data_IF_797881462359
#
_entry.id   IF_797881462359
#
_cell.length_a   1.000
_cell.length_b   1.000
_cell.length_c   1.000
_cell.angle_alpha   90.00
_cell.angle_beta   90.00
_cell.angle_gamma   90.00
#
_symmetry.space_group_name_H-M   'P 1'
#
loop_
_entity.id
_entity.type
_entity.pdbx_description
1 polymer ?
#
# COMPACT_ATOMS: atom_id res chain seq x y z
N UNK A 1 -15.42 -7.45 -21.81
CA UNK A 1 -13.94 -7.97 -21.71
C UNK A 1 -12.85 -7.88 -20.40
N UNK A 2 -12.86 -8.99 -20.00
CA UNK A 2 -12.34 -8.89 -18.40
C UNK A 2 -10.72 -8.90 -18.82
N UNK A 3 -10.03 -7.76 -18.12
CA UNK A 3 -8.93 -7.83 -17.70
C UNK A 3 -8.02 -7.90 -16.48
N UNK A 4 -6.75 -8.43 -15.88
CA UNK A 4 -6.62 -7.95 -14.79
C UNK A 4 -5.18 -7.54 -14.99
N UNK A 5 -4.80 -6.92 -14.09
CA UNK A 5 -3.60 -5.84 -13.60
C UNK A 5 -2.92 -6.29 -12.76
N UNK A 6 -1.71 -6.33 -12.88
CA UNK A 6 -0.80 -6.53 -11.42
C UNK A 6 0.74 -5.95 -10.85
N UNK A 7 0.98 -5.63 -10.04
CA UNK A 7 2.19 -5.12 -9.55
C UNK A 7 2.37 -5.63 -8.26
N UNK A 8 3.96 -5.78 -8.38
CA UNK A 8 4.73 -6.09 -7.00
C UNK A 8 5.73 -5.09 -6.71
N UNK A 9 5.68 -4.91 -5.52
CA UNK A 9 7.04 -4.03 -5.09
C UNK A 9 7.74 -4.56 -3.90
N UNK A 10 9.05 -4.48 -3.77
CA UNK A 10 9.87 -4.95 -2.77
C UNK A 10 10.37 -3.57 -1.69
N UNK A 11 10.49 -3.45 -0.76
CA UNK A 11 11.57 -2.89 0.06
C UNK A 11 11.93 -3.38 0.92
N UNK A 12 13.51 -2.99 0.78
CA UNK A 12 14.32 -2.84 1.44
C UNK A 12 14.71 -1.68 2.10
N UNK A 13 15.00 -1.26 3.48
CA UNK A 13 15.63 -0.29 4.08
C UNK A 13 16.55 -0.37 5.32
N UNK A 14 17.24 0.03 5.41
CA UNK A 14 18.89 -0.01 6.43
C UNK A 14 17.62 0.76 7.88
N UNK A 15 17.63 0.51 9.31
CA UNK A 15 17.27 0.99 10.54
C UNK A 15 18.27 1.39 10.84
N UNK A 16 18.33 2.29 11.39
CA UNK A 16 19.30 2.39 12.89
C UNK A 16 19.40 1.29 13.71
N UNK A 17 20.18 1.52 14.53
CA UNK A 17 20.42 0.40 16.18
C UNK A 17 19.96 1.23 17.17
N UNK A 18 18.79 1.46 17.28
CA UNK A 18 18.27 1.97 18.61
C UNK A 18 17.62 1.15 19.49
N UNK A 19 17.15 1.62 20.47
CA UNK A 19 15.90 1.08 21.78
C UNK A 19 15.15 2.34 22.08
N UNK A 20 14.10 1.85 22.04
CA UNK A 20 13.30 0.46 21.53
C UNK A 20 13.45 0.05 20.07
N UNK A 21 13.80 -1.52 19.85
CA UNK A 21 14.13 -1.44 18.05
C UNK A 21 13.15 -1.59 17.39
N UNK A 22 13.22 -1.14 15.94
CA UNK A 22 12.56 -1.23 14.85
C UNK A 22 11.12 -2.27 15.04
N UNK A 23 11.72 -3.59 15.16
CA UNK A 23 10.73 -4.66 15.62
C UNK A 23 9.54 -4.01 16.52
N UNK A 24 9.80 -3.60 17.71
CA UNK A 24 9.31 -3.13 18.67
C UNK A 24 8.30 -1.83 18.38
N UNK A 25 8.57 -1.34 17.23
CA UNK A 25 8.44 0.01 16.57
C UNK A 25 7.32 -0.46 15.24
N UNK A 26 7.36 -1.69 15.06
CA UNK A 26 6.60 -2.40 13.94
C UNK A 26 5.10 -2.62 14.67
N UNK A 27 4.75 -3.07 15.82
CA UNK A 27 3.53 -3.04 16.97
C UNK A 27 2.87 -1.90 16.83
N UNK A 28 3.48 -0.75 16.79
CA UNK A 28 2.67 0.53 16.49
C UNK A 28 2.08 1.37 15.42
N UNK A 29 0.93 0.18 15.23
CA UNK A 29 0.45 0.01 13.92
C UNK A 29 -0.18 1.44 13.29
N UNK A 30 -0.73 1.62 14.21
CA UNK A 30 -1.51 3.26 14.08
C UNK A 30 -0.76 4.60 14.07
N UNK A 31 0.41 4.30 14.51
CA UNK A 31 1.32 5.09 14.52
C UNK A 31 2.27 5.11 13.04
N UNK A 32 2.22 3.99 12.66
CA UNK A 32 2.36 3.52 11.14
C UNK A 32 1.79 3.98 10.08
N UNK A 33 0.46 3.76 10.40
CA UNK A 33 -0.37 4.20 9.55
C UNK A 33 -0.35 5.22 9.46
N UNK A 34 -0.70 6.34 10.11
CA UNK A 34 -1.04 7.69 10.64
C UNK A 34 0.57 8.53 10.08
N UNK A 35 1.75 7.64 10.09
CA UNK A 35 3.02 8.36 9.05
C UNK A 35 3.32 7.91 7.60
N UNK A 36 2.94 6.61 7.59
CA UNK A 36 2.88 6.35 6.21
C UNK A 36 1.50 6.92 5.14
N UNK A 37 0.31 6.69 5.46
CA UNK A 37 -0.54 7.44 4.86
C UNK A 37 -1.15 9.01 5.51
N UNK A 38 -1.57 9.80 4.66
CA UNK A 38 -1.94 11.08 4.91
C UNK A 38 -2.92 11.01 5.98
N UNK A 39 -2.79 11.52 7.16
CA UNK A 39 -3.81 11.23 8.64
C UNK A 39 -5.47 11.96 8.05
N UNK A 40 -5.34 13.18 7.22
CA UNK A 40 -6.27 13.73 6.81
C UNK A 40 -7.13 12.83 5.68
N UNK A 41 -6.16 12.22 5.26
CA UNK A 41 -7.14 11.44 4.59
C UNK A 41 -7.44 9.31 4.74
N UNK A 42 -7.33 9.05 6.28
CA UNK A 42 -7.38 8.01 6.63
C UNK A 42 -8.13 8.26 8.04
N UNK A 43 -9.13 7.26 7.94
CA UNK A 43 -10.22 7.36 8.91
C UNK A 43 -9.89 5.46 9.18
N UNK A 44 -9.70 5.64 11.03
CA UNK A 44 -9.56 4.09 11.42
C UNK A 44 -11.06 3.83 11.84
N UNK A 45 -11.35 2.92 11.44
CA UNK A 45 -12.89 2.46 11.57
C UNK A 45 -12.95 1.51 12.81
N UNK A 46 -11.94 0.74 12.76
CA UNK A 46 -11.63 -0.67 14.16
C UNK A 46 -10.33 -0.58 14.70
N UNK A 47 -9.90 -1.47 15.36
CA UNK A 47 -8.72 -1.96 15.84
C UNK A 47 -7.42 -2.45 14.78
N UNK A 48 -7.54 -2.98 13.62
CA UNK A 48 -7.10 -3.19 12.52
C UNK A 48 -7.47 -2.77 11.41
N UNK A 49 -8.57 -1.88 11.34
CA UNK A 49 -9.37 -1.68 9.95
C UNK A 49 -8.72 0.49 9.81
N UNK A 50 -8.40 0.06 8.49
CA UNK A 50 -8.34 1.65 8.08
C UNK A 50 -8.88 1.84 6.70
N UNK A 51 -9.64 3.06 6.58
CA UNK A 51 -9.74 3.34 5.31
C UNK A 51 -8.77 4.48 5.01
N UNK A 52 -8.39 4.40 3.77
CA UNK A 52 -7.59 5.30 2.99
C UNK A 52 -7.81 5.85 1.61
N UNK A 53 -8.36 7.45 1.53
CA UNK A 53 -8.49 7.79 0.43
C UNK A 53 -7.46 8.49 0.11
N UNK A 54 -7.39 7.67 -1.38
CA UNK A 54 -5.91 7.94 -2.35
C UNK A 54 -6.46 9.31 -3.11
N UNK A 55 -5.03 9.72 -3.65
CA UNK A 55 -5.10 11.05 -4.30
C UNK A 55 -5.48 10.10 -5.67
N UNK A 56 -6.86 10.95 -6.75
CA UNK A 56 -6.82 10.89 -7.87
C UNK A 56 -6.20 10.18 -8.92
N UNK A 57 -6.28 9.15 -9.16
CA UNK A 57 -5.45 8.59 -10.78
C UNK A 57 -5.95 8.18 -11.89
N UNK A 58 -5.09 8.85 -12.57
CA UNK A 58 -5.49 8.38 -14.30
C UNK A 58 -5.47 7.12 -14.59
N UNK A 59 -6.35 6.75 -15.70
CA UNK A 59 -6.00 5.62 -16.93
C UNK A 59 -6.35 6.28 -18.60
N UNK A 60 -5.23 5.93 -19.22
CA UNK A 60 -5.94 6.18 -20.19
C UNK A 60 -6.02 7.52 -21.17
N UNK A 61 -5.99 8.71 -19.96
CA UNK A 61 -6.03 9.93 -20.19
C UNK A 61 -7.55 10.20 -20.55
N UNK A 62 -8.21 9.10 -20.10
CA UNK A 62 -9.84 8.99 -20.46
C UNK A 62 -10.90 9.12 -19.12
N UNK A 63 -10.12 8.58 -18.14
CA UNK A 63 -10.83 8.45 -16.93
C UNK A 63 -9.56 8.36 -15.52
N UNK A 64 -10.41 9.90 -15.28
CA UNK A 64 -9.95 10.03 -13.94
C UNK A 64 -10.85 9.48 -12.40
N UNK A 65 -10.43 8.67 -11.22
CA UNK A 65 -11.29 8.06 -10.09
C UNK A 65 -10.60 8.41 -8.92
N UNK A 66 -11.08 8.43 -7.68
CA UNK A 66 -10.27 8.72 -6.87
C UNK A 66 -10.80 7.14 -5.92
N UNK A 67 -9.62 6.17 -5.94
CA UNK A 67 -9.57 4.98 -5.26
C UNK A 67 -9.65 5.34 -3.39
N UNK A 68 -10.74 4.43 -2.80
CA UNK A 68 -11.17 4.23 -1.40
C UNK A 68 -10.77 3.17 -1.00
N UNK A 69 -9.84 2.69 -0.31
CA UNK A 69 -9.72 1.15 0.13
C UNK A 69 -9.54 1.32 1.58
N UNK A 70 -10.49 0.24 2.00
CA UNK A 70 -10.53 -0.37 3.48
C UNK A 70 -9.33 -1.65 3.26
N UNK A 71 -8.28 -0.77 4.55
CA UNK A 71 -7.35 -1.97 4.39
C UNK A 71 -7.36 -2.94 5.79
N UNK A 72 -7.31 -3.81 5.96
CA UNK A 72 -6.61 -4.26 7.64
C UNK A 72 -5.23 -4.84 7.70
N UNK A 73 -4.98 -3.75 8.61
CA UNK A 73 -3.58 -3.79 8.89
C UNK A 73 -3.26 -4.09 10.47
N UNK A 74 -2.48 -5.18 11.01
CA UNK A 74 -2.10 -5.29 12.09
C UNK A 74 -0.43 -6.10 12.29
N UNK A 75 -0.07 -5.98 13.61
CA UNK A 75 1.58 -6.53 13.50
C UNK A 75 1.21 -8.50 14.35
N UNK A 76 1.61 -9.46 13.85
CA UNK A 76 1.53 -10.85 14.24
C UNK A 76 2.67 -10.76 15.42
N UNK A 77 2.40 -11.88 16.12
CA UNK A 77 3.47 -12.16 17.25
C UNK A 77 5.04 -11.95 16.73
N UNK A 78 5.31 -12.26 15.52
CA UNK A 78 6.38 -12.24 15.39
C UNK A 78 7.00 -11.08 14.87
N UNK A 79 6.62 -9.31 15.10
CA UNK A 79 6.36 -8.44 14.86
C UNK A 79 6.84 -8.04 13.17
N UNK A 80 6.07 -9.56 12.38
CA UNK A 80 5.49 -8.99 11.26
C UNK A 80 4.49 -8.09 10.96
N UNK A 81 4.39 -6.76 10.34
CA UNK A 81 3.35 -6.12 9.60
C UNK A 81 2.79 -6.30 8.60
N UNK A 82 1.52 -7.07 8.47
CA UNK A 82 0.70 -7.15 7.68
C UNK A 82 -0.30 -6.64 7.28
N UNK A 83 -0.53 -6.45 5.65
CA UNK A 83 -1.89 -5.44 5.25
C UNK A 83 -2.55 -6.70 4.25
N UNK A 84 -3.75 -6.19 3.76
CA UNK A 84 -4.44 -6.89 3.32
C UNK A 84 -5.62 -6.30 3.26
N UNK A 85 -6.11 -6.01 1.66
CA UNK A 85 -7.68 -5.07 1.53
C UNK A 85 -8.83 -6.14 1.93
N UNK A 86 -9.39 -5.24 2.02
CA UNK A 86 -11.12 -5.44 2.76
C UNK A 86 -11.98 -5.24 1.59
N UNK A 87 -11.44 -4.23 1.22
CA UNK A 87 -12.73 -3.85 0.07
C UNK A 87 -12.37 -2.56 -0.27
N UNK A 88 -12.69 -2.18 -1.27
CA UNK A 88 -12.55 -0.45 -2.15
C UNK A 88 -13.89 0.20 -2.89
N UNK A 89 -13.86 0.83 -3.12
CA UNK A 89 -14.71 2.16 -3.94
C UNK A 89 -13.70 3.14 -5.04
N UNK A 90 -14.53 3.22 -6.11
CA UNK A 90 -13.93 4.10 -6.83
C UNK A 90 -14.57 5.36 -7.21
N UNK A 91 -14.10 6.26 -6.61
CA UNK A 91 -15.31 7.56 -6.54
C UNK A 91 -14.99 7.85 -7.98
N UNK A 92 -15.74 8.58 -8.83
CA UNK A 92 -15.90 8.88 -10.36
C UNK A 92 -16.13 7.76 -11.30
N UNK A 93 -15.91 6.64 -11.21
CA UNK A 93 -16.11 4.91 -11.61
C UNK A 93 -17.46 4.45 -11.04
N UNK A 94 -18.17 4.44 -10.69
CA UNK A 94 -19.21 4.00 -9.80
C UNK A 94 -19.96 2.87 -10.68
N UNK A 95 -20.17 3.05 -11.45
CA UNK A 95 -20.94 2.09 -12.91
C UNK A 95 -20.26 0.99 -12.82
N UNK A 96 -18.63 0.92 -12.99
CA UNK A 96 -17.32 -0.08 -13.04
C UNK A 96 -17.09 -1.26 -11.35
N UNK A 97 -18.08 -0.48 -10.30
CA UNK A 97 -17.85 -1.00 -9.47
C UNK A 97 -18.51 -2.93 -9.20
N UNK A 98 -19.21 -3.20 -10.07
CA UNK A 98 -20.18 -4.34 -9.97
C UNK A 98 -19.12 -5.79 -10.49
N UNK A 99 -17.57 -5.00 -11.43
CA UNK A 99 -16.69 -5.93 -11.54
C UNK A 99 -15.76 -5.61 -11.09
N UNK A 100 -15.58 -4.42 -10.50
CA UNK A 100 -14.65 -4.20 -10.05
C UNK A 100 -13.56 -5.02 -8.62
N UNK A 101 -12.31 -6.12 -9.03
CA UNK A 101 -12.17 -6.38 -7.68
C UNK A 101 -10.55 -5.93 -7.61
N UNK A 102 -10.23 -5.42 -6.43
CA UNK A 102 -8.89 -4.95 -6.43
C UNK A 102 -8.61 -6.03 -4.74
N UNK A 103 -7.61 -6.52 -4.78
CA UNK A 103 -6.68 -7.41 -3.66
C UNK A 103 -5.12 -6.67 -3.50
N UNK A 104 -5.07 -5.96 -2.01
CA UNK A 104 -3.79 -5.22 -1.88
C UNK A 104 -3.59 -6.78 -0.78
N UNK A 105 -2.22 -7.42 -0.68
CA UNK A 105 -1.43 -8.02 0.17
C UNK A 105 0.01 -7.24 0.19
N UNK A 106 0.11 -7.54 1.52
CA UNK A 106 1.90 -7.01 2.06
C UNK A 106 2.12 -7.08 3.20
N UNK A 107 3.68 -7.72 3.29
CA UNK A 107 4.24 -7.50 4.88
C UNK A 107 5.37 -6.86 4.52
N UNK A 108 5.46 -6.38 5.96
CA UNK A 108 6.91 -6.02 6.30
C UNK A 108 7.20 -5.71 7.83
N UNK A 109 8.49 -6.55 7.86
CA UNK A 109 9.42 -7.47 9.33
C UNK A 109 10.96 -6.49 8.96
N UNK A 110 10.63 -6.98 10.29
CA UNK A 110 12.55 -6.41 11.19
C UNK A 110 13.46 -7.89 10.95
N UNK A 111 14.89 -7.56 9.93
CA UNK A 111 15.16 -8.37 9.51
C UNK A 111 16.87 -8.19 10.24
N UNK A 112 17.72 -8.63 10.38
CA UNK A 112 19.14 -8.40 10.11
C UNK A 112 20.27 -8.87 8.61
N UNK A 113 20.78 -7.77 8.26
CA UNK A 113 21.38 -7.57 7.01
C UNK A 113 22.55 -8.87 7.02
N UNK A 114 23.88 -8.60 6.32
CA UNK A 114 24.68 -9.61 6.16
C UNK A 114 26.12 -9.27 7.11
N UNK A 115 25.29 -8.00 7.43
CA UNK A 115 26.86 -6.68 8.68
C UNK A 115 26.48 -6.76 9.66
N UNK A 116 25.34 -7.64 10.26
CA UNK A 116 24.58 -7.51 11.25
C UNK A 116 23.42 -6.14 11.69
N UNK A 117 23.27 -5.22 10.41
CA UNK A 117 22.55 -4.06 10.99
C UNK A 117 20.89 -4.63 11.11
N UNK A 118 20.44 -4.27 11.60
CA UNK A 118 18.53 -4.34 11.36
C UNK A 118 17.99 -3.15 10.21
N UNK A 119 17.74 -4.14 9.35
CA UNK A 119 17.00 -3.93 8.24
C UNK A 119 15.36 -4.16 8.07
N UNK A 120 14.94 -3.37 7.58
CA UNK A 120 13.39 -3.30 7.40
C UNK A 120 13.39 -4.10 5.74
N UNK A 121 12.22 -5.40 5.56
CA UNK A 121 12.00 -6.00 5.10
C UNK A 121 10.88 -6.13 4.29
N UNK A 122 10.20 -5.92 3.26
CA UNK A 122 8.87 -6.22 2.90
C UNK A 122 8.63 -6.41 1.15
N UNK A 123 7.58 -6.83 1.34
CA UNK A 123 6.87 -7.19 -0.27
C UNK A 123 5.46 -6.86 -0.01
N UNK A 124 5.16 -6.31 -1.44
CA UNK A 124 3.54 -5.78 -1.21
C UNK A 124 3.55 -6.27 -2.84
N UNK A 125 2.11 -7.05 -3.07
CA UNK A 125 1.39 -7.57 -4.08
C UNK A 125 -0.41 -6.43 -4.35
N UNK A 126 -0.27 -5.90 -5.82
CA UNK A 126 -1.58 -5.50 -6.16
C UNK A 126 -2.02 -6.33 -7.09
N UNK A 127 -3.06 -6.16 -7.24
CA UNK A 127 -3.65 -7.03 -8.21
C UNK A 127 -5.16 -6.09 -8.52
N UNK A 128 -5.42 -6.02 -9.55
CA UNK A 128 -7.02 -5.29 -9.65
C UNK A 128 -7.65 -6.51 -11.30
N UNK A 129 -8.95 -6.57 -10.98
CA UNK A 129 -9.49 -7.22 -12.15
C UNK A 129 -10.83 -6.64 -12.44
N UNK A 130 -11.17 -6.38 -13.79
CA UNK A 130 -12.35 -5.87 -14.01
C UNK A 130 -13.20 -6.10 -15.36
N UNK A 131 -14.60 -5.80 -15.71
CA UNK A 131 -14.56 -5.87 -16.92
C UNK A 131 -14.55 -4.59 -17.45
N UNK A 132 -13.75 -3.91 -18.63
CA UNK A 132 -13.94 -2.87 -19.27
C UNK A 132 -15.48 -2.59 -19.95
N UNK A 133 -15.45 -1.45 -20.24
CA UNK A 133 -16.52 -0.97 -20.43
C UNK A 133 -16.33 -1.08 -22.49
N UNK A 134 -17.82 -0.89 -23.15
CA UNK A 134 -17.59 -0.75 -24.20
C UNK A 134 -16.48 -0.04 -25.24
N UNK A 135 -16.29 1.49 -24.61
CA UNK A 135 -15.45 2.30 -25.48
C UNK A 135 -14.09 1.64 -25.44
N UNK A 136 -13.72 0.52 -24.86
CA UNK A 136 -12.53 0.42 -24.71
C UNK A 136 -11.99 -1.03 -24.97
N UNK A 137 -12.95 -1.40 -25.87
CA UNK A 137 -13.08 -3.05 -26.41
C UNK A 137 -12.18 -2.77 -27.70
N UNK A 138 -11.78 -1.68 -28.47
CA UNK A 138 -11.45 -1.40 -29.64
C UNK A 138 -9.90 -1.32 -29.31
N UNK A 139 -9.35 -0.65 -27.69
CA UNK A 139 -7.95 -0.62 -27.50
C UNK A 139 -7.51 -1.92 -27.17
N UNK A 140 -6.29 -2.13 -27.89
CA UNK A 140 -5.63 -3.32 -28.06
C UNK A 140 -5.24 -3.78 -26.44
N UNK A 141 -5.97 -5.43 -26.36
CA UNK A 141 -5.57 -5.72 -24.78
C UNK A 141 -4.05 -5.74 -24.56
N UNK A 142 -2.83 -5.80 -24.70
CA UNK A 142 -1.27 -5.74 -24.70
C UNK A 142 -1.39 -3.77 -24.07
N UNK A 143 -1.86 -2.64 -24.80
CA UNK A 143 -2.07 -1.52 -24.30
C UNK A 143 -2.77 -1.42 -23.10
N UNK A 144 -3.92 -2.09 -22.56
CA UNK A 144 -4.49 -2.59 -21.65
C UNK A 144 -4.22 -2.50 -20.40
N UNK A 145 -3.26 -3.79 -20.88
CA UNK A 145 -2.37 -4.42 -19.63
C UNK A 145 -1.03 -4.07 -19.24
N UNK A 146 -0.39 -3.26 -20.05
CA UNK A 146 0.82 -2.36 -19.96
C UNK A 146 0.47 -0.94 -19.52
N UNK A 147 -1.07 -0.46 -19.58
CA UNK A 147 -1.02 0.75 -18.81
C UNK A 147 -1.87 0.61 -17.55
N UNK A 148 -2.32 -0.62 -17.23
CA UNK A 148 -3.10 -1.37 -16.10
C UNK A 148 -1.73 -1.65 -15.19
N UNK A 149 -1.04 -2.15 -15.23
CA UNK A 149 0.57 -2.79 -14.66
C UNK A 149 1.18 -1.73 -14.38
N UNK A 150 1.16 -0.61 -14.86
CA UNK A 150 2.17 0.34 -14.87
C UNK A 150 1.04 1.25 -13.50
N UNK A 151 -0.44 1.57 -14.05
CA UNK A 151 -0.33 2.27 -12.84
C UNK A 151 -0.33 1.47 -11.39
N UNK A 152 -0.34 0.51 -11.71
CA UNK A 152 -0.57 -0.31 -10.21
C UNK A 152 1.33 -0.31 -9.06
N UNK A 153 2.21 -0.21 -10.22
CA UNK A 153 3.55 -0.29 -10.00
C UNK A 153 3.83 1.22 -9.66
N UNK A 154 3.14 2.02 -9.90
CA UNK A 154 3.34 3.66 -9.94
C UNK A 154 2.33 3.45 -8.08
N UNK A 155 1.56 3.47 -8.14
CA UNK A 155 0.52 3.17 -6.75
C UNK A 155 1.62 2.57 -5.87
N UNK A 156 2.07 1.45 -6.13
CA UNK A 156 3.13 0.47 -4.71
C UNK A 156 4.27 1.46 -5.04
N UNK A 157 5.33 2.13 -5.68
CA UNK A 157 6.24 3.20 -6.01
C UNK A 157 6.23 4.11 -5.32
N UNK A 158 5.25 4.88 -5.21
CA UNK A 158 4.68 5.70 -4.05
C UNK A 158 4.81 5.72 -2.42
N UNK A 159 3.76 4.06 -2.40
CA UNK A 159 3.61 3.46 -1.32
C UNK A 159 5.14 2.99 -0.51
N UNK A 160 5.85 2.90 -1.26
CA UNK A 160 7.40 2.71 -1.19
C UNK A 160 8.34 3.96 -0.84
N UNK A 161 8.14 4.96 -1.24
CA UNK A 161 8.73 6.35 -1.53
C UNK A 161 8.12 6.85 0.04
N UNK A 162 6.99 6.69 0.45
CA UNK A 162 6.47 7.72 1.20
C UNK A 162 6.94 6.50 2.87
N UNK A 163 7.09 5.13 2.76
CA UNK A 163 7.65 4.30 3.73
C UNK A 163 8.96 4.58 3.42
N UNK A 164 10.32 4.87 2.56
CA UNK A 164 11.39 4.83 2.81
C UNK A 164 11.25 6.31 3.68
N UNK A 165 10.66 7.68 3.31
CA UNK A 165 11.05 9.05 3.87
C UNK A 165 10.49 9.08 5.31
N UNK A 166 9.14 8.52 5.48
CA UNK A 166 8.48 8.92 7.07
C UNK A 166 8.85 7.76 7.85
N UNK A 167 8.89 6.63 7.46
CA UNK A 167 9.24 5.75 8.47
C UNK A 167 10.60 5.83 9.76
N UNK A 168 11.28 5.83 9.08
CA UNK A 168 12.81 5.65 9.21
C UNK A 168 12.71 7.09 10.30
N UNK A 169 12.47 8.37 9.53
CA UNK A 169 12.89 9.20 10.59
C UNK A 169 11.34 9.74 12.07
N UNK A 170 10.37 8.61 11.68
CA UNK A 170 9.26 8.74 12.66
C UNK A 170 9.89 7.54 13.89
N UNK A 171 10.93 6.73 13.50
CA UNK A 171 11.24 5.55 14.19
C UNK A 171 12.31 6.39 14.91
N UNK A 172 12.94 7.01 14.25
CA UNK A 172 14.45 7.95 15.02
C UNK A 172 13.47 8.81 16.17
N UNK A 173 12.77 9.45 16.38
CA UNK A 173 11.76 10.28 17.00
C UNK A 173 10.95 9.76 17.83
N UNK A 174 10.65 8.56 17.32
CA UNK A 174 9.79 7.83 18.37
C UNK A 174 10.64 7.19 19.32
N UNK A 175 11.74 6.51 19.42
CA UNK A 175 12.75 6.33 19.98
C UNK A 175 13.61 7.19 21.43
N UNK A 176 13.50 8.17 20.72
CA UNK A 176 14.08 9.43 21.14
C UNK A 176 13.05 10.20 22.08
N UNK A 177 11.69 9.73 22.12
CA UNK A 177 11.00 10.36 23.26
C UNK A 177 10.62 8.47 23.84
N UNK A 178 10.52 7.93 23.53
CA UNK A 178 10.23 6.41 24.53
C UNK A 178 10.99 6.52 25.77
N UNK A 179 10.78 6.29 26.80
CA UNK A 179 11.01 6.58 27.91
C UNK A 179 12.01 5.30 28.75
#
# INVERSE_FOLDING_TARGET
MQVRFNAIELVQLDAPQLSPSIAEYLQQVDRIVGVIANPELTDKLGEDLFRLRMQPIGFLDLYKFQPIVTLKIWCDRQNILHIESVDCHLKGLELFMESFELNVTGILASQIDLEGNPQLSGKADLQVGLKLPPPLWLTPKSLLQSTGDRLLSEVLQRIKQQLLKQLIQDYVEWTAIAP
#
